data_IF_995344332989
#
_entry.id   IF_995344332989
#
_cell.length_a   1.000
_cell.length_b   1.000
_cell.length_c   1.000
_cell.angle_alpha   90.00
_cell.angle_beta   90.00
_cell.angle_gamma   90.00
#
_symmetry.space_group_name_H-M   'P 1'
#
loop_
_entity.id
_entity.type
_entity.pdbx_description
1 polymer ?
#
# COMPACT_ATOMS: atom_id res chain seq x y z
N UNK A 1 -26.48 -27.78 0.67
CA UNK A 1 -24.96 -27.26 -0.19
C UNK A 1 -24.64 -26.14 -0.07
N UNK A 2 -23.82 -25.09 0.87
CA UNK A 2 -23.50 -23.40 1.27
C UNK A 2 -22.60 -22.95 0.32
N UNK A 3 -22.18 -23.98 -0.62
CA UNK A 3 -21.36 -22.86 -2.07
C UNK A 3 -21.47 -22.51 -2.97
N UNK A 4 -23.38 -22.45 -2.96
CA UNK A 4 -24.30 -21.75 -4.11
C UNK A 4 -25.12 -21.51 -2.98
N UNK A 5 -25.75 -19.78 -4.01
CA UNK A 5 -26.85 -18.98 -3.33
C UNK A 5 -28.14 -20.03 -3.20
N UNK A 6 -28.96 -19.43 -2.18
CA UNK A 6 -30.24 -19.92 -2.17
C UNK A 6 -31.11 -19.91 -3.92
N UNK A 7 -31.71 -20.93 -3.73
CA UNK A 7 -31.78 -20.98 -5.39
C UNK A 7 -33.68 -19.90 -5.59
N UNK A 8 -33.75 -19.83 -4.97
CA UNK A 8 -34.70 -18.54 -5.21
C UNK A 8 -34.19 -17.22 -5.70
N UNK A 9 -32.54 -17.06 -5.66
CA UNK A 9 -32.02 -16.10 -5.98
C UNK A 9 -31.12 -16.11 -7.38
N UNK A 10 -31.60 -17.51 -7.95
CA UNK A 10 -30.79 -17.92 -9.46
C UNK A 10 -31.18 -17.23 -10.69
N UNK A 11 -30.38 -16.45 -11.40
CA UNK A 11 -31.21 -16.09 -12.21
C UNK A 11 -31.43 -14.07 -11.83
N UNK A 12 -31.25 -13.84 -10.75
CA UNK A 12 -31.75 -12.38 -10.48
C UNK A 12 -30.73 -11.39 -10.93
N UNK A 13 -30.75 -10.90 -11.67
CA UNK A 13 -30.10 -9.80 -12.16
C UNK A 13 -29.13 -8.60 -10.68
N UNK A 14 -30.50 -8.11 -10.05
CA UNK A 14 -29.83 -7.56 -8.51
C UNK A 14 -30.18 -8.30 -7.28
N UNK A 15 -29.20 -9.14 -6.81
CA UNK A 15 -29.53 -9.35 -4.96
C UNK A 15 -28.96 -8.40 -4.39
N UNK A 16 -29.74 -7.68 -3.35
CA UNK A 16 -29.15 -6.86 -2.47
C UNK A 16 -28.56 -7.05 -1.25
N UNK A 17 -27.65 -6.57 -1.38
CA UNK A 17 -26.64 -6.74 -0.02
C UNK A 17 -26.13 -5.81 0.62
N UNK A 18 -26.19 -6.24 2.28
CA UNK A 18 -25.78 -4.96 2.95
C UNK A 18 -24.30 -4.44 3.09
N UNK A 19 -24.30 -3.37 3.92
CA UNK A 19 -23.18 -2.68 4.42
C UNK A 19 -22.09 -3.79 4.69
N UNK A 20 -20.62 -3.58 4.72
CA UNK A 20 -19.32 -3.78 5.43
C UNK A 20 -18.99 -3.48 6.33
N UNK A 21 -19.11 -4.67 7.14
CA UNK A 21 -18.84 -3.85 8.03
C UNK A 21 -17.64 -2.87 9.44
N UNK A 22 -18.13 -2.12 9.89
CA UNK A 22 -17.22 -1.15 10.39
C UNK A 22 -16.25 -1.65 11.27
N UNK A 23 -14.86 -1.05 11.87
CA UNK A 23 -14.23 -1.12 12.59
C UNK A 23 -15.43 -0.95 13.78
N UNK A 24 -15.30 -0.37 14.07
CA UNK A 24 -16.10 0.22 15.65
C UNK A 24 -17.09 -0.82 15.92
N UNK A 25 -17.88 -1.10 15.01
CA UNK A 25 -18.83 -2.14 15.22
C UNK A 25 -18.25 -3.25 15.90
N UNK A 26 -17.23 -3.82 15.31
CA UNK A 26 -16.28 -4.84 15.25
C UNK A 26 -15.47 -4.97 16.62
N UNK A 27 -15.39 -3.85 16.68
CA UNK A 27 -14.27 -3.40 18.06
C UNK A 27 -15.00 -3.38 19.75
N UNK A 28 -16.66 -3.58 19.53
CA UNK A 28 -17.66 -3.83 20.29
C UNK A 28 -18.11 -5.21 20.48
N UNK A 29 -17.91 -5.81 19.97
CA UNK A 29 -18.02 -7.17 19.87
C UNK A 29 -17.10 -8.25 20.80
N UNK A 30 -16.95 -9.61 21.16
CA UNK A 30 -16.48 -10.32 21.92
C UNK A 30 -15.99 -11.20 20.69
N UNK A 31 -14.09 -11.43 21.36
CA UNK A 31 -13.59 -12.19 20.50
C UNK A 31 -13.84 -13.71 20.26
N UNK A 32 -14.92 -14.42 20.87
CA UNK A 32 -15.91 -15.21 20.30
C UNK A 32 -17.02 -14.97 19.26
N UNK A 33 -17.24 -14.15 19.20
CA UNK A 33 -18.32 -13.65 18.23
C UNK A 33 -17.83 -12.86 17.43
N UNK A 34 -16.40 -12.45 16.99
CA UNK A 34 -16.09 -12.01 15.94
C UNK A 34 -15.31 -13.28 15.18
N UNK A 35 -14.27 -14.40 15.96
CA UNK A 35 -14.20 -15.76 15.35
C UNK A 35 -15.21 -16.38 14.51
N UNK A 36 -16.82 -16.77 15.56
CA UNK A 36 -17.56 -16.97 14.42
C UNK A 36 -18.30 -15.99 13.29
N UNK A 37 -18.16 -15.62 13.44
CA UNK A 37 -18.33 -14.22 12.13
C UNK A 37 -17.32 -14.21 10.71
N UNK A 38 -15.97 -14.32 11.60
CA UNK A 38 -15.10 -15.26 10.37
C UNK A 38 -15.48 -15.91 9.63
N UNK A 39 -15.92 -16.94 9.86
CA UNK A 39 -16.66 -18.14 9.31
C UNK A 39 -17.64 -17.85 8.43
N UNK A 40 -18.61 -17.48 9.20
CA UNK A 40 -19.86 -16.47 8.59
C UNK A 40 -19.25 -15.82 7.07
N UNK A 41 -18.34 -14.96 7.34
CA UNK A 41 -18.04 -14.32 6.21
C UNK A 41 -17.25 -15.20 5.48
N UNK A 42 -16.39 -16.26 5.70
CA UNK A 42 -15.82 -17.18 4.98
C UNK A 42 -16.51 -18.07 3.96
N UNK A 43 -17.74 -18.70 4.55
CA UNK A 43 -18.62 -19.11 3.83
C UNK A 43 -18.81 -18.56 2.87
N UNK A 44 -19.97 -17.52 2.95
CA UNK A 44 -20.10 -16.19 1.93
C UNK A 44 -19.23 -15.94 0.95
N UNK A 45 -17.68 -15.23 1.49
CA UNK A 45 -16.73 -15.57 0.35
C UNK A 45 -16.42 -17.14 -0.55
N UNK A 46 -16.15 -17.79 -0.01
CA UNK A 46 -16.18 -19.20 -0.97
C UNK A 46 -17.42 -19.03 -1.80
N UNK A 47 -18.63 -19.12 -1.51
CA UNK A 47 -19.91 -19.03 -2.23
C UNK A 47 -19.75 -18.08 -3.43
N UNK A 48 -19.41 -16.56 -3.08
CA UNK A 48 -19.30 -15.68 -4.22
C UNK A 48 -18.53 -16.16 -5.37
N UNK A 49 -17.22 -16.39 -4.90
CA UNK A 49 -16.21 -16.78 -5.28
C UNK A 49 -16.23 -18.23 -6.25
N UNK A 50 -17.10 -19.05 -6.28
CA UNK A 50 -17.67 -20.34 -6.62
C UNK A 50 -18.60 -19.84 -7.84
N UNK A 51 -19.46 -18.43 -7.49
CA UNK A 51 -19.98 -18.09 -8.53
C UNK A 51 -19.25 -17.18 -9.66
N UNK A 52 -18.87 -16.70 -9.24
CA UNK A 52 -17.93 -15.75 -10.04
C UNK A 52 -17.14 -16.12 -11.10
N UNK A 53 -16.91 -17.17 -10.44
CA UNK A 53 -15.82 -18.65 -11.56
C UNK A 53 -17.48 -19.25 -12.67
N UNK A 54 -18.25 -19.33 -11.82
CA UNK A 54 -19.14 -20.14 -12.99
C UNK A 54 -19.75 -19.29 -13.97
N UNK A 55 -19.91 -17.87 -13.63
CA UNK A 55 -20.69 -16.60 -14.26
C UNK A 55 -18.99 -16.90 -15.73
N UNK A 56 -18.13 -16.67 -15.31
CA UNK A 56 -17.29 -16.39 -15.84
C UNK A 56 -16.92 -17.96 -16.88
N UNK A 57 -17.42 -18.81 -16.59
CA UNK A 57 -17.10 -20.23 -17.59
C UNK A 57 -18.72 -19.73 -18.50
N UNK A 58 -19.60 -19.50 -18.04
CA UNK A 58 -20.79 -19.68 -18.80
C UNK A 58 -20.73 -17.86 -20.03
N UNK A 59 -19.42 -17.50 -19.44
CA UNK A 59 -19.46 -15.89 -20.06
C UNK A 59 -20.82 -15.04 -20.47
N UNK A 60 -21.33 -15.16 -18.70
CA UNK A 60 -21.81 -14.42 -18.12
C UNK A 60 -21.55 -12.90 -17.16
N UNK A 61 -22.33 -12.33 -17.15
CA UNK A 61 -22.17 -11.12 -15.79
C UNK A 61 -22.12 -11.45 -14.51
N UNK A 62 -21.65 -11.26 -13.68
CA UNK A 62 -21.39 -11.49 -11.88
C UNK A 62 -22.67 -10.63 -11.72
N UNK A 63 -23.93 -11.81 -11.05
CA UNK A 63 -24.67 -10.54 -10.23
C UNK A 63 -24.03 -10.22 -9.20
N UNK A 64 -24.15 -8.82 -9.33
CA UNK A 64 -23.47 -7.77 -7.85
C UNK A 64 -21.99 -8.24 -7.76
N UNK A 65 -20.81 -7.89 -8.40
CA UNK A 65 -19.61 -7.98 -7.34
C UNK A 65 -19.30 -6.89 -6.30
N UNK A 66 -19.83 -6.07 -6.22
CA UNK A 66 -19.53 -5.28 -5.04
C UNK A 66 -19.18 -6.14 -3.38
N UNK A 67 -20.46 -7.14 -4.05
CA UNK A 67 -20.50 -7.97 -2.63
C UNK A 67 -19.63 -8.82 -2.20
N UNK A 68 -18.23 -9.25 -3.41
CA UNK A 68 -17.50 -9.54 -3.19
C UNK A 68 -16.41 -8.48 -2.18
N UNK A 69 -16.57 -7.15 -2.94
CA UNK A 69 -15.72 -6.27 -1.91
C UNK A 69 -15.91 -5.85 -0.73
N UNK A 70 -16.83 -5.79 -0.49
CA UNK A 70 -17.32 -5.24 0.84
C UNK A 70 -17.26 -6.75 1.64
N UNK A 71 -17.52 -7.78 1.68
CA UNK A 71 -17.06 -8.94 2.21
C UNK A 71 -15.35 -9.03 2.91
N UNK A 72 -14.73 -8.90 1.78
CA UNK A 72 -13.16 -8.51 1.34
C UNK A 72 -12.85 -7.35 2.69
N UNK A 73 -13.67 -6.24 2.64
CA UNK A 73 -13.49 -5.21 3.81
C UNK A 73 -13.88 -5.86 4.78
N UNK A 74 -14.78 -6.09 4.65
CA UNK A 74 -15.40 -6.86 6.12
C UNK A 74 -14.42 -7.62 7.11
N UNK A 75 -13.61 -8.61 5.86
CA UNK A 75 -12.65 -9.32 6.43
C UNK A 75 -11.39 -8.78 7.34
N UNK A 76 -10.92 -7.70 6.09
CA UNK A 76 -9.77 -7.01 6.48
C UNK A 76 -9.97 -6.02 7.91
N UNK A 77 -11.09 -5.63 7.94
CA UNK A 77 -10.94 -4.79 9.27
C UNK A 77 -11.52 -6.02 10.46
N UNK A 78 -12.19 -6.71 10.21
CA UNK A 78 -12.20 -8.01 11.19
C UNK A 78 -10.43 -8.12 11.93
N UNK A 79 -9.49 -9.17 10.54
CA UNK A 79 -8.69 -8.91 11.04
C UNK A 79 -7.84 -7.98 11.76
N UNK A 80 -7.48 -6.49 11.14
CA UNK A 80 -7.14 -5.26 11.89
C UNK A 80 -7.56 -5.48 13.39
N UNK A 81 -8.90 -5.07 13.62
CA UNK A 81 -9.33 -5.35 14.97
C UNK A 81 -8.69 -6.38 15.90
N UNK A 82 -8.82 -7.57 15.38
CA UNK A 82 -8.30 -8.67 16.19
C UNK A 82 -6.71 -8.46 16.69
N UNK A 83 -5.84 -7.63 15.63
CA UNK A 83 -4.55 -7.57 15.43
C UNK A 83 -4.36 -6.21 16.60
N UNK A 84 -5.05 -5.17 16.52
CA UNK A 84 -5.23 -4.09 17.68
C UNK A 84 -5.11 -4.70 18.62
N UNK A 85 -6.07 -5.75 19.17
CA UNK A 85 -6.00 -6.06 20.48
C UNK A 85 -5.12 -6.65 21.07
N UNK A 86 -4.25 -7.98 20.25
CA UNK A 86 -3.25 -8.81 20.58
C UNK A 86 -1.90 -7.65 20.52
N UNK A 87 -1.60 -6.39 19.59
CA UNK A 87 -0.98 -5.65 19.90
C UNK A 87 -0.68 -5.01 21.51
N UNK A 88 -1.91 -4.60 21.56
CA UNK A 88 -2.34 -3.90 23.29
C UNK A 88 -1.94 -4.98 23.99
N UNK A 89 -2.29 -5.95 24.06
CA UNK A 89 -1.87 -6.85 25.30
C UNK A 89 -0.59 -7.67 25.29
N UNK A 90 0.01 -7.60 23.82
CA UNK A 90 1.60 -7.51 24.49
C UNK A 90 2.23 -6.35 24.74
N UNK A 91 2.34 -5.43 24.13
CA UNK A 91 2.73 -3.89 24.50
C UNK A 91 2.58 -4.00 26.28
N UNK A 92 1.52 -4.18 26.74
CA UNK A 92 1.09 -4.54 28.58
C UNK A 92 2.07 -5.66 28.77
N UNK A 93 1.92 -6.43 28.42
CA UNK A 93 2.83 -8.16 28.62
C UNK A 93 4.13 -7.74 29.08
N UNK A 94 4.67 -7.80 27.54
CA UNK A 94 6.20 -7.85 27.41
C UNK A 94 6.75 -6.37 27.03
N UNK A 95 5.49 -5.48 26.61
CA UNK A 95 6.36 -4.10 26.33
C UNK A 95 6.98 -4.14 24.46
N UNK A 96 6.43 -5.89 23.94
CA UNK A 96 6.73 -5.68 22.60
C UNK A 96 5.09 -5.99 21.62
N UNK A 97 5.57 -5.42 20.55
CA UNK A 97 4.14 -6.18 19.53
C UNK A 97 3.31 -7.25 19.91
N UNK A 98 4.17 -8.12 19.56
CA UNK A 98 3.94 -9.59 19.80
C UNK A 98 3.70 -10.31 17.85
N UNK A 99 3.68 -9.07 16.90
CA UNK A 99 4.14 -9.50 15.69
C UNK A 99 5.18 -10.12 15.16
N UNK A 100 5.57 -10.91 14.24
CA UNK A 100 7.25 -11.78 13.83
C UNK A 100 7.62 -10.22 14.03
N UNK A 101 8.68 -10.55 14.86
CA UNK A 101 10.25 -9.59 14.52
C UNK A 101 10.76 -9.52 13.29
N UNK A 102 11.35 -7.81 13.05
CA UNK A 102 11.91 -7.40 11.68
C UNK A 102 13.27 -7.37 12.21
N UNK A 103 14.23 -7.47 11.34
CA UNK A 103 15.35 -7.57 11.54
C UNK A 103 16.01 -6.35 9.96
N UNK A 104 16.58 -5.25 10.37
CA UNK A 104 17.54 -4.80 9.29
C UNK A 104 18.62 -5.39 8.85
N UNK A 105 18.95 -6.21 7.81
CA UNK A 105 20.00 -7.03 6.96
C UNK A 105 19.93 -7.09 5.59
N UNK A 106 21.70 -6.68 5.05
CA UNK A 106 21.46 -6.94 4.10
C UNK A 106 21.70 -7.93 3.18
N UNK A 107 21.24 -7.45 1.86
CA UNK A 107 21.11 -8.53 0.98
C UNK A 107 22.33 -8.87 0.31
N UNK A 108 22.00 -9.72 -0.98
CA UNK A 108 23.37 -10.34 -1.61
C UNK A 108 23.91 -9.41 -2.40
N UNK A 109 23.03 -8.28 -2.63
CA UNK A 109 23.20 -6.82 -3.77
C UNK A 109 23.71 -5.94 -2.45
N UNK A 110 24.16 -6.47 -1.55
CA UNK A 110 24.34 -5.39 -0.48
C UNK A 110 23.44 -4.25 -0.15
N UNK A 111 22.13 -3.72 -0.25
CA UNK A 111 20.68 -3.33 0.14
C UNK A 111 20.93 -3.70 1.20
N UNK A 112 20.81 -2.61 2.42
CA UNK A 112 19.40 -2.93 3.74
C UNK A 112 17.88 -2.97 3.48
N UNK A 113 17.92 -4.48 4.19
CA UNK A 113 16.22 -4.51 3.92
C UNK A 113 16.07 -5.03 5.21
N UNK A 114 14.69 -5.02 5.81
CA UNK A 114 13.94 -5.25 7.03
C UNK A 114 13.80 -6.99 6.65
N UNK A 115 13.99 -7.88 7.15
CA UNK A 115 13.97 -9.39 6.73
C UNK A 115 13.16 -9.42 7.78
N UNK A 116 12.13 -10.58 7.81
CA UNK A 116 11.33 -11.78 9.17
C UNK A 116 11.52 -12.32 9.90
N UNK A 117 12.73 -12.69 10.92
CA UNK A 117 13.01 -13.82 11.71
C UNK A 117 11.90 -15.16 11.61
N UNK A 118 12.77 -15.92 11.22
CA UNK A 118 11.77 -17.13 11.20
C UNK A 118 12.70 -18.18 12.14
N UNK A 119 11.51 -19.12 12.68
CA UNK A 119 11.55 -20.34 13.64
C UNK A 119 12.60 -21.37 13.09
N UNK A 120 13.63 -21.61 13.64
CA UNK A 120 14.71 -22.74 13.45
C UNK A 120 15.29 -23.63 14.42
N UNK A 121 14.62 -24.76 14.50
CA UNK A 121 15.40 -25.88 15.29
C UNK A 121 16.34 -25.80 15.97
N UNK A 122 17.48 -25.33 15.92
CA UNK A 122 18.95 -25.12 16.16
C UNK A 122 19.64 -23.93 15.91
N UNK A 123 20.84 -23.21 16.52
CA UNK A 123 21.05 -22.12 16.92
C UNK A 123 21.57 -21.42 15.46
N UNK A 124 21.64 -20.29 14.55
CA UNK A 124 22.20 -20.25 13.76
C UNK A 124 23.82 -20.82 13.32
N UNK A 125 24.67 -20.32 14.86
CA UNK A 125 25.94 -20.82 14.84
C UNK A 125 26.07 -22.63 14.63
N UNK A 126 25.17 -23.37 14.97
CA UNK A 126 24.97 -24.73 15.21
C UNK A 126 24.52 -25.41 13.37
N UNK A 127 24.26 -24.90 12.75
CA UNK A 127 23.97 -25.19 11.00
C UNK A 127 24.45 -25.93 10.12
N UNK A 128 24.60 -27.10 9.84
CA UNK A 128 25.53 -27.54 9.44
C UNK A 128 25.38 -27.51 7.74
N UNK A 129 24.54 -26.47 7.26
CA UNK A 129 24.19 -25.98 5.87
C UNK A 129 24.98 -24.71 6.27
N UNK A 130 25.35 -23.76 7.49
CA UNK A 130 26.27 -22.86 7.23
C UNK A 130 25.07 -22.19 7.22
N UNK A 131 25.74 -20.45 6.88
CA UNK A 131 25.05 -19.34 6.99
C UNK A 131 25.40 -18.60 5.72
N UNK A 132 24.61 -18.18 4.54
CA UNK A 132 25.42 -17.33 3.67
C UNK A 132 25.73 -16.07 3.96
N UNK A 133 27.27 -16.24 4.09
CA UNK A 133 28.38 -14.47 4.35
C UNK A 133 28.04 -13.62 3.46
N UNK A 134 27.95 -12.06 3.37
CA UNK A 134 28.32 -11.63 2.34
C UNK A 134 29.36 -10.76 2.22
N UNK A 135 29.64 -11.40 1.31
CA UNK A 135 31.05 -11.14 0.49
C UNK A 135 31.14 -10.05 -0.18
N UNK A 136 32.16 -8.59 0.16
CA UNK A 136 32.41 -7.77 -0.29
C UNK A 136 33.09 -8.05 -1.08
N UNK A 137 32.73 -7.91 -2.31
CA UNK A 137 33.41 -7.81 -4.15
C UNK A 137 33.94 -6.15 -4.24
N UNK A 138 34.80 -5.89 -5.49
CA UNK A 138 34.74 -4.54 -5.55
C UNK A 138 33.32 -4.47 -6.77
N UNK A 139 33.57 -5.43 -7.22
CA UNK A 139 31.66 -5.38 -8.22
C UNK A 139 31.06 -5.20 -7.44
N UNK A 140 30.92 -5.27 -6.70
CA UNK A 140 29.31 -4.81 -5.72
C UNK A 140 29.66 -3.57 -5.31
N UNK A 141 30.85 -3.10 -5.08
CA UNK A 141 30.95 -1.24 -4.60
C UNK A 141 30.70 -1.03 -5.87
N UNK A 142 30.95 -1.24 -7.00
CA UNK A 142 30.95 -0.55 -7.99
C UNK A 142 29.38 -0.10 -8.54
N UNK A 143 28.78 -1.31 -8.51
CA UNK A 143 27.48 -1.82 -8.63
C UNK A 143 26.46 -0.80 -7.93
N UNK A 144 26.75 -0.54 -6.25
CA UNK A 144 26.18 0.11 -5.37
C UNK A 144 26.25 1.83 -5.33
N UNK A 145 27.64 1.93 -5.87
CA UNK A 145 28.02 3.80 -6.54
C UNK A 145 26.90 3.97 -7.96
N UNK A 146 26.83 3.27 -9.02
CA UNK A 146 25.95 3.66 -9.91
C UNK A 146 24.75 3.43 -9.95
N UNK A 147 24.09 2.90 -8.38
CA UNK A 147 22.91 2.17 -8.32
C UNK A 147 22.26 3.95 -7.25
N UNK A 148 23.39 4.02 -6.52
CA UNK A 148 23.15 5.45 -6.03
C UNK A 148 22.92 6.60 -7.17
N UNK A 149 23.94 6.74 -8.06
CA UNK A 149 24.34 7.56 -8.86
C UNK A 149 22.82 7.40 -9.24
N UNK A 150 21.79 6.40 -9.77
CA UNK A 150 21.43 6.56 -10.87
C UNK A 150 19.54 6.54 -9.84
N UNK A 151 19.79 6.47 -8.67
CA UNK A 151 18.57 6.93 -7.49
C UNK A 151 18.86 8.04 -7.75
N UNK A 152 20.17 9.12 -7.40
CA UNK A 152 20.15 10.44 -7.34
C UNK A 152 19.39 11.29 -8.73
N UNK A 153 19.99 10.72 -9.94
CA UNK A 153 19.30 11.03 -11.13
C UNK A 153 17.88 11.23 -11.08
N UNK A 154 17.23 9.91 -10.47
CA UNK A 154 15.68 9.38 -10.55
C UNK A 154 15.40 10.67 -9.58
N UNK A 155 15.88 10.29 -8.05
CA UNK A 155 15.12 12.70 -7.28
C UNK A 155 15.35 13.13 -8.22
N UNK A 156 16.20 13.87 -9.01
CA UNK A 156 16.33 15.14 -9.80
C UNK A 156 15.70 14.72 -10.89
N UNK A 157 15.18 14.16 -11.56
CA UNK A 157 14.25 13.77 -12.54
C UNK A 157 12.58 13.92 -11.96
N UNK A 158 12.48 13.20 -10.96
CA UNK A 158 11.59 13.63 -10.20
C UNK A 158 10.93 15.15 -10.01
N UNK A 159 11.69 15.39 -9.20
CA UNK A 159 11.91 17.26 -8.63
C UNK A 159 12.27 18.40 -9.98
N UNK A 160 12.52 18.15 -11.16
CA UNK A 160 12.31 18.51 -12.12
C UNK A 160 10.82 18.51 -13.13
N UNK A 161 10.69 17.49 -13.08
CA UNK A 161 9.30 17.26 -13.46
C UNK A 161 8.24 17.70 -12.31
N UNK A 162 8.10 17.67 -11.47
CA UNK A 162 7.20 18.27 -10.50
C UNK A 162 7.40 20.15 -10.54
N UNK A 163 8.71 20.57 -10.94
CA UNK A 163 9.20 21.93 -11.04
C UNK A 163 8.28 22.68 -12.08
N UNK A 164 8.57 21.61 -13.41
CA UNK A 164 7.78 22.15 -14.52
C UNK A 164 6.48 21.92 -14.70
N UNK A 165 5.78 21.02 -14.13
CA UNK A 165 4.45 20.68 -13.95
C UNK A 165 3.77 21.48 -13.25
N UNK A 166 4.35 22.18 -12.07
CA UNK A 166 3.95 23.65 -11.21
C UNK A 166 4.45 25.09 -12.72
N UNK A 167 4.93 25.15 -12.85
CA UNK A 167 5.30 26.46 -13.85
C UNK A 167 4.22 26.49 -14.77
N UNK A 168 3.57 24.54 -15.54
CA UNK A 168 2.76 24.63 -16.56
C UNK A 168 1.65 25.13 -15.98
N UNK A 169 1.38 24.55 -14.60
CA UNK A 169 -0.01 25.03 -14.01
C UNK A 169 0.03 26.67 -13.73
N UNK A 170 0.99 26.83 -13.23
CA UNK A 170 1.03 28.90 -12.69
C UNK A 170 0.73 29.79 -14.54
N UNK A 171 1.50 28.73 -14.70
CA UNK A 171 1.58 29.50 -16.61
C UNK A 171 0.10 29.21 -17.03
N UNK A 172 -0.61 28.18 -16.94
CA UNK A 172 -2.21 27.87 -17.54
C UNK A 172 -3.09 28.94 -16.75
N UNK A 173 -2.94 28.52 -15.27
CA UNK A 173 -3.96 29.13 -14.52
C UNK A 173 -3.64 29.34 -13.41
N UNK A 174 -3.35 31.06 -13.86
CA UNK A 174 -2.62 32.21 -13.22
C UNK A 174 -3.60 32.27 -11.41
N UNK A 175 -4.55 31.88 -11.38
CA UNK A 175 -5.25 32.20 -10.26
C UNK A 175 -5.68 30.92 -9.46
N UNK A 176 -4.70 29.87 -9.54
CA UNK A 176 -4.44 28.91 -9.09
C UNK A 176 -4.62 28.55 -7.09
N UNK A 177 -4.81 28.24 -6.40
CA UNK A 177 -4.35 27.91 -5.40
C UNK A 177 -2.93 27.46 -4.57
N UNK A 178 -2.37 28.68 -4.41
CA UNK A 178 -0.94 27.85 -3.96
C UNK A 178 -0.70 27.21 -2.38
N UNK A 179 -1.68 27.52 -2.02
CA UNK A 179 -1.74 26.74 -0.79
C UNK A 179 -1.49 25.13 -1.18
N UNK A 180 -2.50 24.67 -1.78
CA UNK A 180 -2.74 23.16 -2.53
C UNK A 180 -1.80 23.03 -3.18
N UNK A 181 -1.10 23.40 -4.16
CA UNK A 181 -0.04 23.07 -4.46
C UNK A 181 1.61 22.87 -3.53
N UNK A 182 1.66 23.39 -2.17
CA UNK A 182 2.82 22.83 -1.53
C UNK A 182 2.43 21.83 -0.95
N UNK A 183 1.30 21.58 -0.44
CA UNK A 183 0.83 20.32 -0.29
C UNK A 183 1.20 18.99 -0.73
N UNK A 184 0.40 19.14 -2.10
CA UNK A 184 0.83 18.41 -3.29
C UNK A 184 2.94 17.94 -2.97
N UNK A 185 3.10 19.14 -3.68
CA UNK A 185 4.81 19.26 -4.21
C UNK A 185 5.44 20.06 -2.74
N UNK A 186 5.90 18.95 -1.66
CA UNK A 186 6.28 19.43 -1.00
C UNK A 186 7.97 19.97 -0.94
N UNK A 187 8.19 18.90 -2.20
CA UNK A 187 9.83 19.35 -2.76
C UNK A 187 10.30 20.21 -3.00
N UNK A 188 9.33 21.10 -3.55
CA UNK A 188 9.51 22.36 -5.04
C UNK A 188 9.12 23.62 -3.69
N UNK A 189 10.11 24.56 -3.98
CA UNK A 189 9.95 25.75 -3.32
C UNK A 189 9.24 26.83 -4.31
N UNK A 190 7.91 26.88 -4.05
CA UNK A 190 7.07 27.70 -5.13
C UNK A 190 7.08 29.14 -5.24
N UNK A 191 7.55 30.26 -4.28
CA UNK A 191 7.75 31.19 -3.95
C UNK A 191 9.03 31.22 -4.80
N UNK A 192 10.06 30.72 -4.60
CA UNK A 192 11.53 30.72 -5.50
C UNK A 192 11.26 30.19 -7.12
N UNK A 193 10.41 29.35 -7.13
CA UNK A 193 9.90 29.55 -8.50
C UNK A 193 9.03 30.59 -9.21
N UNK A 194 7.87 31.45 -8.30
CA UNK A 194 7.63 32.34 -9.01
C UNK A 194 8.35 34.01 -9.47
N UNK A 195 9.11 33.44 -8.15
CA UNK A 195 10.04 34.86 -8.71
C UNK A 195 11.09 34.15 -9.33
N UNK A 196 11.82 33.39 -9.69
CA UNK A 196 12.15 32.87 -11.14
C UNK A 196 11.19 33.55 -12.54
N UNK A 197 10.10 32.75 -12.05
CA UNK A 197 8.91 33.38 -13.46
C UNK A 197 8.71 34.52 -13.68
N UNK A 198 8.52 35.56 -12.57
CA UNK A 198 8.38 36.99 -12.87
C UNK A 198 9.49 38.18 -13.22
N UNK A 199 10.73 37.05 -12.75
CA UNK A 199 12.05 37.44 -13.30
C UNK A 199 12.47 36.92 -14.88
N UNK A 200 12.06 36.00 -15.36
CA UNK A 200 11.89 36.15 -17.08
C UNK A 200 10.66 36.36 -17.78
N UNK A 201 10.05 36.96 -16.92
CA UNK A 201 9.02 37.67 -17.59
C UNK A 201 9.47 39.44 -18.06
N UNK A 202 9.71 39.64 -16.78
CA UNK A 202 10.49 41.08 -17.07
C UNK A 202 11.07 41.29 -18.44
N UNK A 203 12.36 40.30 -18.15
CA UNK A 203 13.38 40.69 -19.34
C UNK A 203 13.71 39.89 -20.10
N UNK A 204 11.81 38.89 -20.64
CA UNK A 204 11.47 38.95 -21.85
C UNK A 204 10.49 40.37 -22.47
N UNK A 205 10.40 41.49 -21.62
CA UNK A 205 9.81 42.35 -21.90
C UNK A 205 10.30 43.42 -22.39
N UNK A 206 11.59 43.58 -21.12
CA UNK A 206 13.04 44.82 -21.73
C UNK A 206 13.58 44.08 -23.30
N UNK A 207 13.62 42.71 -23.66
CA UNK A 207 14.22 42.71 -24.77
C UNK A 207 13.52 42.87 -25.93
N UNK A 208 12.08 43.31 -25.89
CA UNK A 208 11.21 43.61 -26.80
C UNK A 208 11.19 44.81 -27.24
N UNK A 209 11.52 45.96 -25.88
CA UNK A 209 10.95 47.57 -26.04
C UNK A 209 12.32 48.05 -26.74
N UNK A 210 13.56 47.35 -27.12
CA UNK A 210 15.26 47.71 -27.44
C UNK A 210 15.01 47.27 -28.96
#
# INVERSE_FOLDING_TARGET
MEFFEPKDNWGAEEVRSGKSWSKDELRIKSNSDLHKLWYILLKEKNMLLTMEEAAKREVELFPNPERIDKVKESMNNLEEVVRERNEAYHLLETGESGEQPWVPKENIYGFVRNFALKEHLMPRKSNPKGYFQLWRDKDLDEFLRLYREKMQKRKEFFHRTSRNQIMQIIKRFPNVDRSLLREQYPDVDIDKLEKIMKEKIYTAFEQQTT
#
